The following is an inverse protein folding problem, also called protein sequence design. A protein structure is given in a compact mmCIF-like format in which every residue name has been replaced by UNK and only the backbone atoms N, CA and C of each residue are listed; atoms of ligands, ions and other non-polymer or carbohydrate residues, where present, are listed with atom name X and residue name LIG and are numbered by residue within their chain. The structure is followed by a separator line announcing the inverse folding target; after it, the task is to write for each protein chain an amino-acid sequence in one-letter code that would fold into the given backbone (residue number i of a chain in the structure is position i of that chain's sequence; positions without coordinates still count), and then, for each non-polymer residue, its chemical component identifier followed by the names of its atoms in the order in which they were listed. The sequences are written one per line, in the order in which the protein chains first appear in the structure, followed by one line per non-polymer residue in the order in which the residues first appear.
data_IF_789122483957
#
_entry.id   IF_789122483957
#
_cell.length_a   1.000
_cell.length_b   1.000
_cell.length_c   1.000
_cell.angle_alpha   90.00
_cell.angle_beta   90.00
_cell.angle_gamma   90.00
#
_symmetry.space_group_name_H-M   'P 1'
#
loop_
_entity.id
_entity.type
_entity.pdbx_description
1 polymer ?
#
# COMPACT_ATOMS: atom_id res chain seq x y z
N UNK A 1 9.31 19.11 -9.32
CA UNK A 1 8.71 19.16 -10.97
C UNK A 1 7.42 17.61 -10.81
N UNK A 2 6.38 18.13 -11.23
CA UNK A 2 5.14 17.12 -11.03
C UNK A 2 5.14 16.20 -12.37
N UNK A 3 6.39 15.55 -12.90
CA UNK A 3 6.61 15.01 -14.14
C UNK A 3 5.49 13.81 -13.68
N UNK A 4 4.28 13.15 -15.01
CA UNK A 4 3.66 11.79 -14.53
C UNK A 4 5.19 10.84 -14.80
N UNK A 5 4.18 10.10 -13.60
CA UNK A 5 4.49 8.99 -13.44
C UNK A 5 3.95 7.37 -13.88
N UNK A 6 5.19 6.70 -15.00
CA UNK A 6 3.72 6.09 -15.76
C UNK A 6 3.47 4.54 -14.67
N UNK A 7 2.04 4.85 -15.19
CA UNK A 7 1.12 3.41 -14.59
C UNK A 7 0.72 4.22 -13.26
N UNK A 8 0.99 5.12 -12.49
CA UNK A 8 0.18 6.07 -12.15
C UNK A 8 -0.25 7.23 -11.17
N UNK A 9 -1.68 7.28 -11.14
CA UNK A 9 -2.01 8.06 -11.16
C UNK A 9 -1.79 8.86 -9.20
N UNK A 10 -1.04 10.26 -9.48
CA UNK A 10 -1.18 11.31 -8.53
C UNK A 10 -2.71 11.97 -8.09
N UNK A 11 -2.60 11.71 -6.68
CA UNK A 11 -3.52 12.78 -5.76
C UNK A 11 -3.39 14.31 -5.37
N UNK A 12 -2.78 15.14 -6.78
CA UNK A 12 -2.67 16.66 -7.00
C UNK A 12 -1.15 16.85 -6.92
N UNK A 13 -0.09 17.56 -6.01
CA UNK A 13 0.71 17.75 -5.50
C UNK A 13 1.20 16.20 -4.87
N UNK A 14 2.75 16.13 -4.78
CA UNK A 14 3.31 15.31 -3.92
C UNK A 14 3.92 16.07 -2.72
N UNK A 15 3.35 15.64 -1.55
CA UNK A 15 3.37 16.00 -0.32
C UNK A 15 5.31 16.47 0.07
N UNK A 16 5.27 17.29 0.57
CA UNK A 16 6.68 17.86 1.38
C UNK A 16 6.95 17.21 2.31
N UNK A 17 7.71 16.45 2.13
CA UNK A 17 8.12 15.63 3.48
C UNK A 17 9.19 15.37 3.86
N UNK A 18 9.63 15.17 5.32
CA UNK A 18 11.30 15.08 5.56
C UNK A 18 11.38 14.07 6.10
N UNK A 19 12.04 13.91 5.22
CA UNK A 19 12.70 12.18 5.40
C UNK A 19 11.72 10.71 5.83
N UNK A 20 10.85 10.99 5.00
CA UNK A 20 10.01 10.15 5.23
C UNK A 20 10.20 8.42 5.36
N UNK A 21 9.61 8.01 6.38
CA UNK A 21 10.43 5.99 6.38
C UNK A 21 8.93 5.59 5.26
N UNK A 22 8.91 4.93 4.53
CA UNK A 22 7.83 4.14 3.55
C UNK A 22 7.60 2.53 4.51
N UNK A 23 6.77 2.12 5.14
CA UNK A 23 5.82 1.18 5.38
C UNK A 23 5.26 0.42 4.03
N UNK A 24 5.46 -0.82 3.89
CA UNK A 24 5.06 -1.62 2.97
C UNK A 24 4.15 -2.81 3.08
N UNK A 25 3.17 -2.94 3.08
CA UNK A 25 2.77 -4.06 2.85
C UNK A 25 1.51 -4.61 1.91
N UNK A 26 1.88 -5.41 1.02
CA UNK A 26 1.05 -6.00 0.20
C UNK A 26 1.04 -6.92 0.41
N UNK A 27 -0.65 -7.53 0.18
CA UNK A 27 -1.71 -8.28 0.73
C UNK A 27 -0.84 -9.55 -1.08
N UNK A 28 -0.05 -10.75 0.18
CA UNK A 28 0.00 -11.94 -1.09
C UNK A 28 -0.24 -12.91 -0.19
N UNK A 29 0.86 -14.03 -0.33
CA UNK A 29 1.23 -15.09 0.55
C UNK A 29 2.18 -15.35 1.90
N UNK A 30 2.58 -13.99 2.09
CA UNK A 30 3.40 -14.02 3.17
C UNK A 30 2.47 -13.22 4.23
N UNK A 31 1.74 -13.62 4.55
CA UNK A 31 1.33 -13.01 5.84
C UNK A 31 0.63 -14.01 6.78
N UNK A 32 1.37 -14.89 7.32
CA UNK A 32 0.47 -15.65 8.44
C UNK A 32 -0.25 -15.33 9.17
N UNK A 33 -1.50 -15.50 9.22
CA UNK A 33 -2.62 -15.46 10.14
C UNK A 33 -2.76 -13.99 10.14
N UNK A 34 -2.61 -13.45 8.89
CA UNK A 34 -2.96 -11.63 9.21
C UNK A 34 -1.86 -10.83 9.41
N UNK A 35 -1.29 -11.45 10.22
CA UNK A 35 -0.33 -10.37 11.39
C UNK A 35 0.09 -9.42 10.44
N UNK A 36 0.72 -9.24 9.25
CA UNK A 36 0.94 -8.14 8.87
C UNK A 36 0.05 -6.92 8.41
N UNK A 37 -0.86 -7.30 8.16
CA UNK A 37 -2.24 -6.89 7.69
C UNK A 37 -2.65 -6.18 8.88
N UNK A 38 -2.85 -7.22 10.13
CA UNK A 38 -3.34 -6.02 11.45
C UNK A 38 -2.36 -4.87 11.94
N UNK A 39 -0.92 -5.50 11.75
CA UNK A 39 0.06 -4.19 12.40
C UNK A 39 0.18 -3.55 11.43
N UNK A 40 -0.19 -3.57 9.74
CA UNK A 40 -0.75 -1.97 8.61
C UNK A 40 -1.88 -1.22 9.52
N UNK A 41 -2.88 -2.40 9.86
CA UNK A 41 -4.40 -1.58 10.25
C UNK A 41 -4.18 -0.45 11.06
N UNK A 42 -3.43 -0.91 12.50
CA UNK A 42 -3.28 -0.61 13.52
C UNK A 42 -1.88 0.59 13.27
N UNK A 43 -1.32 0.71 12.24
CA UNK A 43 -0.11 1.65 12.22
C UNK A 43 -1.00 2.73 11.38
N UNK A 44 -2.14 2.68 10.36
CA UNK A 44 -2.51 3.46 9.43
C UNK A 44 -4.41 4.12 10.43
N UNK A 45 -4.57 3.13 11.73
CA UNK A 45 -5.38 3.92 13.00
C UNK A 45 -4.43 5.17 13.67
N UNK A 46 -3.57 5.12 13.25
CA UNK A 46 -2.85 6.09 14.83
C UNK A 46 -2.50 7.40 13.71
N UNK A 47 -2.44 6.89 12.22
CA UNK A 47 -1.63 8.34 11.59
C UNK A 47 -3.09 9.17 10.82
N UNK A 48 -3.73 8.54 10.53
CA UNK A 48 -5.35 9.32 9.55
C UNK A 48 -4.39 9.68 8.07
N UNK A 49 -3.88 8.34 7.50
CA UNK A 49 -3.39 8.88 6.03
C UNK A 49 -4.13 9.22 5.26
N UNK A 50 -3.22 9.78 4.51
CA UNK A 50 -4.16 10.45 3.31
C UNK A 50 -3.65 10.01 2.03
N UNK A 51 -4.48 9.85 0.83
CA UNK A 51 -3.67 9.47 -0.46
C UNK A 51 -2.75 10.49 -1.45
N UNK A 52 -1.75 9.76 -1.20
CA UNK A 52 -0.93 10.69 -2.47
C UNK A 52 -0.89 9.80 -4.09
N UNK A 53 -1.17 8.59 -3.90
CA UNK A 53 -0.77 8.17 -5.10
C UNK A 53 -1.77 6.59 -5.61
N UNK A 54 -1.84 6.82 -6.58
CA UNK A 54 -2.43 4.98 -6.73
C UNK A 54 -2.04 4.43 -8.40
N UNK A 55 -1.65 3.25 -7.94
CA UNK A 55 -1.32 2.41 -9.29
C UNK A 55 -2.48 1.89 -9.81
N UNK A 56 -2.04 2.09 -11.29
CA UNK A 56 -3.03 1.87 -12.66
C UNK A 56 -3.49 0.35 -12.12
N UNK A 57 -4.69 -0.12 -11.32
CA UNK A 57 -5.10 -1.70 -11.24
C UNK A 57 -5.13 -2.03 -12.65
N UNK A 58 -5.20 -1.63 -14.09
CA UNK A 58 -5.41 -2.47 -14.84
C UNK A 58 -4.38 -2.92 -15.41
N UNK A 59 -3.06 -2.21 -14.89
CA UNK A 59 -1.39 -3.09 -15.19
C UNK A 59 -1.41 -3.77 -14.07
N UNK A 60 -1.30 -3.71 -13.29
CA UNK A 60 -1.14 -4.48 -12.11
C UNK A 60 -1.45 -5.69 -11.62
N UNK A 61 -3.02 -5.65 -11.73
CA UNK A 61 -4.16 -6.77 -10.99
C UNK A 61 -4.20 -7.57 -12.26
N UNK A 62 -4.82 -8.91 -11.95
CA UNK A 62 -5.46 -9.63 -12.67
C UNK A 62 -6.80 -9.98 -12.08
N UNK A 63 -7.61 -9.29 -12.54
CA UNK A 63 -8.68 -9.47 -11.93
C UNK A 63 -9.72 -10.61 -12.35
N UNK A 64 -9.00 -11.50 -12.83
CA UNK A 64 -9.33 -13.20 -12.86
C UNK A 64 -8.98 -13.95 -11.35
N UNK A 65 -8.03 -13.32 -11.29
CA UNK A 65 -7.11 -14.07 -9.55
C UNK A 65 -7.67 -12.91 -8.45
N UNK A 66 -7.95 -11.80 -8.87
CA UNK A 66 -8.60 -11.14 -7.54
C UNK A 66 -9.65 -10.24 -8.02
N UNK A 67 -10.66 -11.07 -7.78
CA UNK A 67 -12.11 -10.29 -8.35
C UNK A 67 -12.43 -9.30 -7.28
N UNK A 68 -12.92 -8.42 -7.83
CA UNK A 68 -14.08 -7.32 -7.15
C UNK A 68 -14.99 -7.92 -6.26
N UNK A 69 -15.29 -7.20 -5.33
CA UNK A 69 -16.35 -7.36 -4.25
C UNK A 69 -17.73 -7.02 -4.59
N UNK A 70 -18.98 -7.42 -4.55
CA UNK A 70 -20.23 -6.33 -4.96
C UNK A 70 -20.20 -6.62 -3.39
N UNK A 71 -21.28 -5.27 -2.69
CA UNK A 71 -21.50 -5.15 -1.29
C UNK A 71 -23.16 -4.70 -1.52
N UNK A 72 -23.79 -5.74 -1.14
CA UNK A 72 -25.23 -6.12 -0.89
C UNK A 72 -26.09 -5.77 0.28
N UNK A 73 -25.87 -4.52 0.85
CA UNK A 73 -26.85 -4.36 1.67
C UNK A 73 -28.53 -4.38 1.41
N UNK A 74 -28.85 -5.02 2.31
CA UNK A 74 -30.82 -5.38 2.41
C UNK A 74 -31.25 -5.33 1.37
N UNK A 75 -30.80 -6.24 0.48
CA UNK A 75 -31.11 -6.39 -1.02
C UNK A 75 -30.42 -5.51 -1.92
N UNK A 76 -29.83 -4.47 -1.96
CA UNK A 76 -29.85 -3.68 -2.67
C UNK A 76 -28.12 -3.41 -3.25
N UNK A 77 -27.54 -3.63 -4.26
CA UNK A 77 -26.35 -3.49 -4.69
C UNK A 77 -25.93 -1.79 -3.99
N UNK A 78 -24.59 -2.12 -3.35
CA UNK A 78 -24.24 -0.57 -2.80
C UNK A 78 -22.65 -0.49 -3.54
N UNK A 79 -22.37 -1.23 -4.51
CA UNK A 79 -21.32 -0.33 -4.99
C UNK A 79 -20.48 -1.75 -5.20
N UNK A 80 -19.32 -1.70 -5.54
CA UNK A 80 -18.18 -2.87 -6.09
C UNK A 80 -16.92 -2.26 -5.39
N UNK A 81 -16.30 -3.00 -4.64
CA UNK A 81 -15.15 -2.83 -4.14
C UNK A 81 -13.75 -3.46 -5.12
N UNK A 82 -13.26 -2.71 -6.30
CA UNK A 82 -12.16 -3.00 -6.79
C UNK A 82 -10.44 -3.06 -5.72
N UNK A 83 -10.16 -3.86 -6.21
CA UNK A 83 -8.74 -4.33 -5.85
C UNK A 83 -7.78 -3.29 -6.01
N UNK A 84 -7.19 -2.73 -5.33
CA UNK A 84 -6.06 -1.72 -5.19
C UNK A 84 -4.91 -1.65 -4.88
N UNK A 85 -4.28 -0.87 -5.36
CA UNK A 85 -2.71 -0.48 -4.88
C UNK A 85 -2.28 1.11 -4.42
N UNK A 86 -1.81 1.48 -3.41
CA UNK A 86 -2.20 3.04 -3.41
C UNK A 86 -0.81 3.56 -2.39
N UNK A 87 -0.38 4.46 -2.54
CA UNK A 87 0.65 5.37 -1.60
C UNK A 87 -0.45 6.01 -0.98
N UNK A 88 -0.10 6.08 0.48
CA UNK A 88 -0.53 7.57 1.36
C UNK A 88 0.67 7.80 2.01
N UNK A 89 0.32 9.25 2.87
CA UNK A 89 1.36 9.69 3.75
C UNK A 89 0.43 10.30 5.06
N UNK A 90 1.37 10.30 6.22
CA UNK A 90 0.68 10.59 7.46
C UNK A 90 1.77 11.02 8.22
N UNK A 91 1.58 11.45 9.61
CA UNK A 91 2.46 11.72 10.51
C UNK A 91 2.21 10.81 11.45
N UNK A 92 3.31 10.43 12.05
CA UNK A 92 3.31 9.24 13.66
C UNK A 92 2.67 10.38 14.89
N UNK A 93 2.33 10.19 16.06
CA UNK A 93 2.26 10.38 17.27
C UNK A 93 3.71 11.41 17.62
N UNK A 94 5.00 11.54 17.45
CA UNK A 94 5.68 12.22 17.33
C UNK A 94 6.38 13.43 16.36
N UNK A 95 5.29 13.61 15.26
CA UNK A 95 5.69 14.10 14.26
C UNK A 95 6.42 13.59 12.99
N UNK A 96 6.84 12.53 13.33
CA UNK A 96 7.35 11.99 12.06
C UNK A 96 6.97 11.61 10.75
N UNK A 97 7.26 12.13 9.70
CA UNK A 97 6.85 11.45 7.90
C UNK A 97 6.65 10.32 8.13
N UNK A 98 5.13 9.46 7.49
CA UNK A 98 5.47 8.01 7.29
C UNK A 98 4.82 8.24 6.26
N UNK A 99 5.09 7.33 4.94
CA UNK A 99 4.53 6.69 3.93
C UNK A 99 4.08 5.40 3.98
N UNK A 100 2.98 4.94 3.43
CA UNK A 100 2.47 3.84 3.69
C UNK A 100 2.12 3.17 2.23
N UNK A 101 2.68 2.13 1.63
CA UNK A 101 2.12 1.54 0.86
C UNK A 101 1.23 0.05 0.42
N UNK A 102 0.29 0.19 0.32
CA UNK A 102 -1.04 -0.82 0.69
C UNK A 102 -1.84 -1.06 -0.38
N UNK A 103 -1.98 -2.25 -0.38
CA UNK A 103 -2.88 -3.33 -1.39
C UNK A 103 -2.71 -4.85 -1.60
N UNK A 104 -2.82 -4.82 -2.55
CA UNK A 104 -2.28 -6.36 -3.22
C UNK A 104 -0.75 -6.12 -3.72
N UNK A 105 -0.25 -7.35 -4.00
CA UNK A 105 1.09 -7.22 -4.63
C UNK A 105 0.62 -7.48 -5.98
N UNK A 106 1.63 -6.95 -6.99
CA UNK A 106 1.29 -7.19 -8.68
C UNK A 106 1.12 -8.31 -8.84
N UNK A 107 0.03 -8.98 -9.71
CA UNK A 107 0.40 -9.84 -10.66
C UNK A 107 1.03 -9.85 -11.87
N UNK A 108 1.06 -8.75 -12.36
CA UNK A 108 2.08 -8.41 -13.62
C UNK A 108 3.23 -7.21 -13.59
N UNK A 109 3.77 -7.08 -14.58
CA UNK A 109 4.66 -5.98 -14.85
C UNK A 109 5.04 -5.61 -13.54
N UNK A 110 6.17 -6.64 -12.85
CA UNK A 110 6.72 -6.37 -11.53
C UNK A 110 7.70 -5.29 -11.79
N UNK A 111 8.62 -5.11 -12.45
CA UNK A 111 9.54 -4.69 -12.98
C UNK A 111 9.12 -2.62 -12.78
N UNK A 112 8.39 -2.64 -13.88
CA UNK A 112 7.16 -1.16 -14.48
C UNK A 112 6.46 -0.87 -12.54
N UNK A 113 6.32 -1.47 -11.93
CA UNK A 113 5.47 -1.23 -10.21
C UNK A 113 6.34 -0.91 -9.45
N UNK A 114 7.93 -1.78 -9.58
CA UNK A 114 8.99 -1.72 -8.45
C UNK A 114 9.66 0.22 -8.98
N UNK A 115 10.27 -0.11 -10.54
CA UNK A 115 10.16 1.10 -10.97
C UNK A 115 9.32 3.19 -10.41
N UNK A 116 8.26 2.89 -10.52
CA UNK A 116 7.61 3.18 -10.29
C UNK A 116 7.62 3.94 -8.47
N UNK A 117 7.58 3.17 -7.62
CA UNK A 117 8.03 3.09 -6.74
C UNK A 117 8.81 3.89 -5.89
N UNK A 118 10.22 3.29 -6.97
CA UNK A 118 11.65 3.65 -6.88
C UNK A 118 11.38 4.93 -6.98
N UNK A 119 10.89 5.49 -8.02
CA UNK A 119 10.50 6.73 -8.20
C UNK A 119 9.88 7.88 -7.99
N UNK A 120 8.61 7.63 -6.93
CA UNK A 120 8.04 7.93 -6.00
C UNK A 120 9.11 7.87 -4.39
N UNK A 121 9.59 6.94 -4.33
CA UNK A 121 10.79 6.89 -2.67
C UNK A 121 11.70 8.40 -2.82
N UNK A 122 12.45 8.13 -4.54
CA UNK A 122 13.35 9.50 -4.75
C UNK A 122 12.77 11.04 -4.90
N UNK A 123 11.29 11.05 -5.32
CA UNK A 123 10.67 12.57 -5.32
C UNK A 123 10.47 12.90 -4.06
N UNK A 124 9.89 12.04 -2.58
CA UNK A 124 9.68 11.97 -1.37
C UNK A 124 10.64 11.81 -0.59
N UNK A 125 12.18 12.26 -1.02
CA UNK A 125 13.23 11.89 -0.55
C UNK A 125 13.09 10.87 0.82
N UNK A 126 12.54 9.40 0.53
CA UNK A 126 12.43 8.23 1.27
C UNK A 126 13.65 8.00 1.90
N UNK A 127 13.39 7.97 3.26
CA UNK A 127 15.10 7.59 4.35
C UNK A 127 15.22 5.93 4.52
N UNK A 128 14.27 5.48 4.75
CA UNK A 128 14.06 4.23 4.93
C UNK A 128 12.86 3.20 4.13
N UNK A 129 13.05 2.13 3.72
CA UNK A 129 11.96 1.35 3.42
C UNK A 129 11.65 -0.09 4.52
N UNK A 130 10.97 -0.20 5.07
CA UNK A 130 10.30 -1.31 6.20
C UNK A 130 8.90 -1.83 5.59
N UNK A 131 9.33 -3.40 5.09
CA UNK A 131 8.24 -4.24 4.74
C UNK A 131 7.69 -5.01 5.82
N UNK A 132 6.79 -5.56 5.68
CA UNK A 132 5.49 -6.18 7.03
C UNK A 132 5.31 -6.99 6.30
N UNK A 133 5.84 -8.02 6.97
CA UNK A 133 5.68 -9.82 6.37
C UNK A 133 5.22 -10.79 8.11
N UNK A 134 4.63 -11.84 7.38
CA UNK A 134 4.32 -12.84 8.46
C UNK A 134 4.85 -13.86 8.04
N UNK A 135 6.09 -14.83 8.17
CA UNK A 135 6.28 -16.00 7.69
C UNK A 135 5.87 -16.99 8.91
N UNK A 136 5.02 -18.07 8.55
CA UNK A 136 4.24 -18.92 8.95
C UNK A 136 5.62 -20.44 8.98
N UNK A 137 5.85 -20.54 10.74
CA UNK A 137 7.62 -21.38 11.11
C UNK A 137 7.19 -21.77 12.69
N UNK A 138 7.30 -22.41 12.72
CA UNK A 138 7.00 -23.59 14.23
C UNK A 138 7.98 -23.40 14.84
N UNK A 139 7.48 -22.10 15.69
CA UNK A 139 8.51 -21.47 17.20
C UNK A 139 7.88 -21.66 18.24
N UNK A 140 8.29 -22.06 19.59
CA UNK A 140 7.95 -22.39 20.73
C UNK A 140 7.55 -20.65 21.01
N UNK A 141 6.11 -20.60 21.48
CA UNK A 141 5.79 -19.69 22.09
C UNK A 141 6.08 -19.02 23.57
N UNK A 142 7.20 -19.73 23.97
CA UNK A 142 7.96 -19.74 25.17
C UNK A 142 8.96 -19.39 25.24
N UNK A 143 9.46 -18.86 24.08
CA UNK A 143 10.83 -17.90 23.63
C UNK A 143 10.49 -16.79 23.53
#
# INVERSE_FOLDING_TARGET
MNGEIRDVELHGELPSLNSPILIVMLQGWIDAAGAANDAMSAIESQIDPLPVATFDPDVFIDYRARRPTMEIREGRNNGIDWPSIGMYAGKDNNGRDLLILRGHEPDSAWNRFSAAVRELCVRMNVSMMVGLGAYPFPTPHTR
#
